data_IF_955396593059
#
_entry.id   IF_955396593059
#
_cell.length_a   1.000
_cell.length_b   1.000
_cell.length_c   1.000
_cell.angle_alpha   90.00
_cell.angle_beta   90.00
_cell.angle_gamma   90.00
#
_symmetry.space_group_name_H-M   'P 1'
#
loop_
_entity.id
_entity.type
_entity.pdbx_description
1 polymer ?
#
# COMPACT_ATOMS: atom_id res chain seq x y z
N UNK A 1 35.60 68.77 60.21
CA UNK A 1 34.21 67.71 60.77
C UNK A 1 34.28 66.78 59.64
N UNK A 2 34.36 66.04 58.95
CA UNK A 2 33.69 65.66 57.85
C UNK A 2 33.90 64.11 58.36
N UNK A 3 32.98 63.55 58.82
CA UNK A 3 33.01 61.78 58.26
C UNK A 3 32.55 61.35 57.13
N UNK A 4 33.63 60.02 56.58
CA UNK A 4 33.43 59.40 55.39
C UNK A 4 32.73 58.30 56.04
N UNK A 5 32.06 57.94 55.26
CA UNK A 5 31.17 56.28 55.02
C UNK A 5 31.90 55.33 53.92
N UNK A 6 32.84 54.43 54.42
CA UNK A 6 32.86 53.20 53.96
C UNK A 6 31.64 52.89 53.43
N UNK A 7 31.66 52.11 51.94
CA UNK A 7 30.64 51.03 50.89
C UNK A 7 31.32 49.92 50.85
N UNK A 8 30.82 49.00 51.28
CA UNK A 8 31.15 47.63 51.09
C UNK A 8 31.07 47.14 49.61
N UNK A 9 32.32 46.37 48.64
CA UNK A 9 31.64 45.82 47.57
C UNK A 9 31.27 44.35 47.92
N UNK A 10 30.02 44.29 46.73
CA UNK A 10 29.45 43.29 46.68
C UNK A 10 30.49 42.72 45.53
N UNK A 11 30.91 41.74 45.35
CA UNK A 11 31.44 40.42 44.38
C UNK A 11 29.95 39.53 43.99
N UNK A 12 29.93 39.81 42.82
CA UNK A 12 28.62 39.11 42.45
C UNK A 12 29.46 38.03 41.85
N UNK A 13 29.29 36.74 42.09
CA UNK A 13 29.75 35.33 41.40
C UNK A 13 28.73 34.90 40.52
N UNK A 14 29.58 34.83 39.40
CA UNK A 14 28.51 34.11 38.02
C UNK A 14 28.93 32.77 38.15
N UNK A 15 28.07 32.02 38.11
CA UNK A 15 27.48 30.82 38.03
C UNK A 15 27.42 30.44 36.59
N UNK A 16 28.37 29.71 35.65
CA UNK A 16 28.13 29.62 34.27
C UNK A 16 27.64 28.00 34.66
N UNK A 17 25.84 27.78 34.74
CA UNK A 17 25.37 26.99 34.16
C UNK A 17 25.93 25.96 32.61
N UNK A 18 26.84 25.35 32.80
CA UNK A 18 27.04 24.44 31.15
C UNK A 18 25.87 23.50 31.33
N UNK A 19 24.78 24.01 30.47
CA UNK A 19 24.06 22.70 30.32
C UNK A 19 24.77 22.06 28.68
N UNK A 20 24.71 20.99 29.17
CA UNK A 20 24.69 19.75 28.20
C UNK A 20 23.73 19.38 27.47
N UNK A 21 23.31 20.42 26.00
CA UNK A 21 22.59 19.24 25.27
C UNK A 21 22.59 18.11 25.15
N UNK A 22 21.90 17.29 25.35
CA UNK A 22 21.68 15.89 25.11
C UNK A 22 21.35 15.88 23.58
N UNK A 23 21.60 14.92 22.42
CA UNK A 23 21.45 15.13 21.00
C UNK A 23 19.54 14.48 21.08
N UNK A 24 18.99 15.37 20.79
CA UNK A 24 17.73 15.05 20.39
C UNK A 24 17.78 13.27 19.53
N UNK A 25 17.27 12.44 20.27
CA UNK A 25 17.09 11.52 19.69
C UNK A 25 15.95 11.09 18.76
N UNK A 26 15.97 11.22 17.41
CA UNK A 26 14.87 10.94 16.27
C UNK A 26 13.48 9.58 17.65
N UNK A 27 12.19 10.21 18.28
CA UNK A 27 11.69 9.61 18.31
C UNK A 27 10.95 8.59 17.38
N UNK A 28 10.88 7.43 17.59
CA UNK A 28 10.41 6.59 16.88
C UNK A 28 8.82 6.99 16.48
N UNK A 29 8.32 7.10 15.42
CA UNK A 29 7.29 7.24 14.70
C UNK A 29 6.24 6.28 15.21
N UNK A 30 5.36 6.86 16.28
CA UNK A 30 4.20 5.87 16.81
C UNK A 30 3.24 6.11 15.63
N UNK A 31 3.49 5.50 14.86
CA UNK A 31 2.96 4.58 13.70
C UNK A 31 1.46 3.74 14.92
N UNK A 32 0.44 4.14 14.53
CA UNK A 32 -0.15 2.86 15.16
C UNK A 32 -0.51 1.57 14.27
N UNK A 33 0.12 1.31 13.69
CA UNK A 33 0.52 -0.02 12.81
C UNK A 33 1.74 -0.06 12.31
N UNK A 34 2.06 -1.72 11.81
CA UNK A 34 4.13 -1.83 11.47
C UNK A 34 3.36 -1.50 9.99
N UNK A 35 4.44 -1.28 9.57
CA UNK A 35 4.74 -1.46 7.86
C UNK A 35 5.31 -3.30 7.71
N UNK A 36 4.92 -3.35 6.38
CA UNK A 36 5.72 -4.65 5.80
C UNK A 36 6.96 -4.98 6.16
N UNK A 37 7.68 -5.68 6.82
CA UNK A 37 8.77 -5.96 7.10
C UNK A 37 10.07 -6.37 5.77
N UNK A 38 10.60 -4.69 5.68
CA UNK A 38 11.37 -4.72 4.63
C UNK A 38 12.20 -6.07 4.05
N UNK A 39 12.60 -6.11 2.67
CA UNK A 39 13.42 -7.00 2.25
C UNK A 39 12.76 -8.95 3.57
N UNK A 40 11.72 -9.13 3.67
CA UNK A 40 11.38 -10.62 3.98
C UNK A 40 10.38 -10.88 2.32
N UNK A 41 10.50 -11.80 2.23
CA UNK A 41 10.15 -12.79 1.16
C UNK A 41 8.76 -12.68 1.17
N UNK A 42 7.96 -12.16 0.21
CA UNK A 42 6.62 -12.53 0.10
C UNK A 42 6.29 -13.66 -0.81
N UNK A 43 5.08 -13.80 -0.67
CA UNK A 43 4.10 -14.85 -1.52
C UNK A 43 2.33 -14.00 -1.56
N UNK A 44 2.36 -14.11 -2.64
CA UNK A 44 1.01 -13.84 -2.85
C UNK A 44 0.00 -14.58 -3.66
N UNK A 45 -1.08 -14.61 -2.64
CA UNK A 45 -1.88 -15.56 -3.09
C UNK A 45 -3.78 -15.64 -2.95
N UNK A 46 -3.68 -14.92 -4.31
CA UNK A 46 -5.03 -14.14 -4.46
C UNK A 46 -5.94 -15.09 -5.02
N UNK A 47 -5.32 -16.27 -5.84
CA UNK A 47 -6.03 -17.90 -6.13
C UNK A 47 -6.56 -18.40 -5.76
N UNK A 48 -6.11 -18.42 -3.95
CA UNK A 48 -6.74 -19.27 -3.17
C UNK A 48 -5.57 -19.41 -1.93
N UNK A 49 -5.51 -19.41 -0.24
CA UNK A 49 -5.06 -19.05 0.87
C UNK A 49 -4.47 -20.90 1.02
N UNK A 50 -3.05 -20.64 0.69
CA UNK A 50 -2.33 -21.99 1.62
C UNK A 50 -1.44 -21.72 2.68
N UNK A 51 -0.84 -22.74 3.31
CA UNK A 51 0.06 -22.49 3.85
C UNK A 51 1.61 -21.61 3.43
N UNK A 52 2.17 -21.01 3.76
CA UNK A 52 3.07 -20.33 3.14
C UNK A 52 4.98 -21.07 3.56
N UNK A 53 5.55 -21.07 2.63
CA UNK A 53 6.41 -21.64 2.96
C UNK A 53 7.11 -21.30 4.20
N UNK A 54 8.01 -21.83 4.59
CA UNK A 54 8.71 -20.96 6.13
C UNK A 54 9.87 -20.17 5.88
N UNK A 55 10.42 -19.36 4.81
CA UNK A 55 11.14 -18.64 4.73
C UNK A 55 10.13 -17.23 3.92
N UNK A 56 9.36 -17.32 3.83
CA UNK A 56 7.79 -16.37 3.52
C UNK A 56 7.79 -15.27 4.95
N UNK A 57 7.92 -14.32 4.72
CA UNK A 57 7.67 -13.02 5.54
C UNK A 57 6.40 -12.39 5.67
N UNK A 58 6.06 -12.35 4.62
CA UNK A 58 4.80 -11.53 4.07
C UNK A 58 3.73 -12.48 3.12
N UNK A 59 2.48 -12.12 3.29
CA UNK A 59 1.42 -12.94 2.49
C UNK A 59 0.18 -11.85 2.40
N UNK A 60 0.11 -11.66 0.94
CA UNK A 60 -1.11 -11.03 0.45
C UNK A 60 -2.11 -12.39 0.10
N UNK A 61 -3.46 -11.74 0.33
CA UNK A 61 -4.61 -12.50 0.13
C UNK A 61 -5.80 -11.59 -0.01
N UNK A 62 -7.02 -12.59 -0.81
CA UNK A 62 -8.06 -11.74 -0.94
C UNK A 62 -8.66 -11.68 0.66
N UNK A 63 -9.18 -10.06 0.71
CA UNK A 63 -10.21 -10.10 1.89
C UNK A 63 -11.61 -10.87 2.24
N UNK A 64 -11.84 -12.11 1.60
CA UNK A 64 -12.47 -13.18 1.66
C UNK A 64 -11.97 -14.60 2.39
N UNK A 65 -10.11 -14.51 2.40
CA UNK A 65 -9.82 -15.41 2.77
C UNK A 65 -8.84 -15.09 4.62
N UNK A 66 -8.53 -15.90 5.31
CA UNK A 66 -8.00 -15.72 6.47
C UNK A 66 -6.23 -15.40 6.48
N UNK A 67 -6.35 -14.48 7.45
CA UNK A 67 -4.79 -13.95 6.96
C UNK A 67 -3.68 -15.20 7.52
N UNK A 68 -2.26 -15.06 6.94
CA UNK A 68 -1.63 -16.67 7.08
C UNK A 68 -0.93 -16.32 8.76
N UNK A 69 -1.11 -17.52 9.68
CA UNK A 69 -0.78 -17.48 11.35
C UNK A 69 0.52 -17.22 11.15
N UNK A 70 1.01 -16.25 12.05
CA UNK A 70 2.28 -14.96 12.65
C UNK A 70 3.25 -14.69 11.34
N UNK A 71 2.79 -14.74 10.03
CA UNK A 71 3.34 -13.71 8.65
C UNK A 71 2.81 -12.64 8.54
N UNK A 72 3.23 -11.24 8.53
CA UNK A 72 2.88 -10.13 8.08
C UNK A 72 1.69 -10.03 7.00
N UNK A 73 0.39 -10.18 7.14
CA UNK A 73 -0.32 -10.61 6.05
C UNK A 73 -1.18 -8.79 6.03
N UNK A 74 -1.09 -9.03 4.41
CA UNK A 74 -1.70 -8.11 3.57
C UNK A 74 -3.23 -8.22 3.29
N UNK A 75 -4.40 -7.52 3.15
CA UNK A 75 -5.58 -7.68 2.97
C UNK A 75 -5.90 -7.23 1.55
N UNK A 76 -5.87 -8.37 0.36
CA UNK A 76 -5.96 -7.13 -1.14
C UNK A 76 -7.88 -6.95 -0.75
N UNK A 77 -7.86 -5.68 -1.35
CA UNK A 77 -9.33 -5.11 -1.51
C UNK A 77 -9.35 -4.75 -2.69
N UNK A 78 -10.23 -4.74 -4.06
CA UNK A 78 -10.31 -4.33 -5.36
C UNK A 78 -11.03 -2.89 -4.93
N UNK A 79 -10.89 -1.56 -4.53
CA UNK A 79 -10.76 -0.50 -4.18
C UNK A 79 -12.27 0.48 -5.25
N UNK A 80 -12.03 0.12 -6.65
CA UNK A 80 -12.28 1.11 -8.09
C UNK A 80 -12.75 0.33 -8.95
N UNK A 81 -13.11 -0.93 -8.80
CA UNK A 81 -13.58 -1.99 -9.71
C UNK A 81 -14.25 -2.49 -8.90
N UNK A 82 -15.36 -3.71 -9.04
CA UNK A 82 -16.29 -4.68 -8.79
C UNK A 82 -14.74 -6.21 -8.85
N UNK A 83 -14.57 -6.72 -8.49
CA UNK A 83 -14.35 -8.14 -7.92
C UNK A 83 -14.66 -9.19 -9.00
N UNK A 84 -14.58 -10.44 -9.51
CA UNK A 84 -14.88 -11.23 -10.34
C UNK A 84 -16.45 -11.65 -9.96
N UNK A 85 -17.84 -11.72 -10.16
CA UNK A 85 -18.51 -12.12 -9.79
C UNK A 85 -19.45 -11.21 -8.28
N UNK A 86 -19.16 -10.09 -8.30
CA UNK A 86 -19.77 -9.02 -7.40
C UNK A 86 -20.49 -8.03 -7.96
N UNK A 87 -20.38 -8.12 -9.24
CA UNK A 87 -21.25 -6.65 -10.28
C UNK A 87 -22.98 -6.77 -9.19
N UNK A 88 -23.26 -7.59 -9.16
CA UNK A 88 -24.66 -7.32 -8.71
C UNK A 88 -24.97 -7.71 -7.22
N UNK A 89 -24.04 -7.21 -6.61
CA UNK A 89 -23.71 -6.99 -4.84
C UNK A 89 -23.33 -5.00 -5.30
N UNK A 90 -23.20 -4.39 -5.73
CA UNK A 90 -23.31 -3.41 -6.47
C UNK A 90 -24.11 -2.65 -6.60
N UNK A 91 -24.86 -1.17 -6.23
CA UNK A 91 -25.53 -0.42 -6.47
C UNK A 91 -25.23 0.21 -8.20
N UNK A 92 -26.27 -0.12 -9.00
CA UNK A 92 -26.25 0.29 -10.33
C UNK A 92 -25.34 1.91 -10.40
N UNK A 93 -25.54 2.69 -9.85
CA UNK A 93 -25.65 4.22 -9.84
C UNK A 93 -24.01 4.38 -8.98
N UNK A 94 -23.75 3.24 -8.66
CA UNK A 94 -22.08 3.27 -7.99
C UNK A 94 -20.94 2.91 -9.32
N UNK A 95 -21.66 2.23 -10.28
CA UNK A 95 -21.01 1.61 -11.64
C UNK A 95 -20.75 2.97 -12.92
N UNK A 96 -19.60 2.98 -13.00
CA UNK A 96 -19.66 3.34 -13.96
C UNK A 96 -19.85 3.30 -15.70
N UNK A 97 -20.57 4.60 -16.14
CA UNK A 97 -21.78 4.45 -17.17
C UNK A 97 -21.01 5.15 -18.08
N UNK A 98 -21.19 4.58 -19.95
CA UNK A 98 -20.71 5.06 -21.09
C UNK A 98 -22.02 4.62 -22.08
N UNK A 99 -22.73 5.75 -22.39
CA UNK A 99 -24.11 5.73 -23.98
C UNK A 99 -25.17 4.72 -22.85
N UNK A 100 -25.14 4.52 -21.63
CA UNK A 100 -26.04 3.65 -20.74
C UNK A 100 -25.79 2.25 -20.42
N UNK A 101 -24.38 2.20 -21.09
CA UNK A 101 -23.86 0.68 -20.67
C UNK A 101 -23.03 0.87 -19.14
N UNK A 102 -22.73 -0.17 -18.57
CA UNK A 102 -21.60 -0.07 -17.46
C UNK A 102 -20.14 -0.53 -18.31
N UNK A 103 -19.44 0.34 -17.73
CA UNK A 103 -17.79 0.18 -18.37
C UNK A 103 -17.25 -0.67 -17.70
N UNK A 104 -16.79 -1.73 -18.41
CA UNK A 104 -15.82 -2.93 -17.76
C UNK A 104 -14.29 -2.46 -18.18
N UNK A 105 -13.66 -3.22 -17.37
CA UNK A 105 -12.19 -2.93 -17.49
C UNK A 105 -11.95 -3.43 -18.95
N UNK A 106 -10.87 -3.44 -19.75
CA UNK A 106 -10.69 -3.91 -20.93
C UNK A 106 -9.69 -5.09 -21.25
N UNK A 107 -8.69 -5.45 -19.76
CA UNK A 107 -7.81 -6.15 -19.49
C UNK A 107 -8.65 -7.55 -18.39
N UNK A 108 -9.86 -6.61 -17.47
CA UNK A 108 -10.24 -7.88 -16.92
C UNK A 108 -11.79 -7.36 -17.19
N UNK A 109 -12.75 -8.25 -18.04
CA UNK A 109 -13.69 -7.88 -19.00
C UNK A 109 -15.02 -8.02 -18.01
N UNK A 110 -14.58 -9.07 -16.75
CA UNK A 110 -15.68 -9.26 -15.94
C UNK A 110 -15.57 -8.20 -13.93
N UNK A 111 -14.52 -7.34 -14.41
CA UNK A 111 -14.52 -6.07 -13.75
C UNK A 111 -15.45 -4.93 -14.36
N UNK A 112 -16.68 -4.33 -13.27
CA UNK A 112 -16.57 -3.00 -13.89
C UNK A 112 -16.20 -1.99 -12.94
N UNK A 113 -15.78 -0.54 -13.67
CA UNK A 113 -15.43 0.24 -13.28
C UNK A 113 -16.25 0.85 -11.90
N UNK A 114 -16.02 1.57 -10.70
CA UNK A 114 -16.48 2.46 -9.79
C UNK A 114 -16.38 3.53 -10.62
N UNK A 115 -17.58 4.22 -10.31
CA UNK A 115 -17.90 6.23 -10.76
C UNK A 115 -17.50 6.37 -9.73
N UNK A 116 -16.54 7.32 -9.55
CA UNK A 116 -15.82 7.60 -8.74
C UNK A 116 -15.81 9.65 -9.12
N UNK A 117 -16.52 9.78 -9.93
CA UNK A 117 -17.13 11.11 -10.87
C UNK A 117 -17.76 12.50 -9.73
N UNK A 118 -18.18 11.93 -8.58
CA UNK A 118 -18.82 13.12 -7.96
C UNK A 118 -18.39 12.62 -6.08
N UNK A 119 -18.53 13.95 -5.17
CA UNK A 119 -18.13 13.24 -3.89
C UNK A 119 -19.19 12.56 -3.31
N UNK A 120 -20.74 12.60 -3.65
CA UNK A 120 -21.69 11.73 -3.25
C UNK A 120 -21.46 10.08 -3.43
N UNK A 121 -21.16 9.86 -4.94
CA UNK A 121 -20.61 8.52 -5.38
C UNK A 121 -19.53 8.23 -4.63
N UNK A 122 -18.21 8.72 -4.25
CA UNK A 122 -17.20 8.30 -3.96
C UNK A 122 -17.77 8.38 -2.40
N UNK A 123 -18.08 9.04 -1.47
CA UNK A 123 -18.60 8.44 -0.11
C UNK A 123 -19.18 7.37 -0.09
N UNK A 124 -20.16 6.79 -0.85
CA UNK A 124 -21.11 6.06 -1.05
C UNK A 124 -19.82 4.89 -1.44
N UNK A 125 -19.10 4.73 -2.21
CA UNK A 125 -17.99 3.37 -2.72
C UNK A 125 -16.90 3.42 -1.03
N UNK A 126 -16.73 4.38 -0.60
CA UNK A 126 -16.01 4.50 0.57
C UNK A 126 -17.07 4.08 2.06
N UNK A 127 -18.33 4.31 1.96
CA UNK A 127 -18.91 3.77 2.91
C UNK A 127 -19.57 2.19 2.88
N UNK A 128 -19.41 1.56 1.17
CA UNK A 128 -19.54 -0.03 0.83
C UNK A 128 -17.80 -0.85 1.34
N UNK A 129 -16.78 0.38 1.33
CA UNK A 129 -15.50 -0.70 1.38
C UNK A 129 -14.99 -0.54 2.47
N UNK A 130 -15.63 0.42 3.43
CA UNK A 130 -15.24 0.57 4.85
C UNK A 130 -15.48 -0.75 5.74
N UNK A 131 -16.61 -1.89 5.46
CA UNK A 131 -16.48 -2.82 6.13
C UNK A 131 -15.64 -3.62 6.08
N UNK A 132 -14.75 -3.76 4.69
CA UNK A 132 -14.40 -4.69 4.22
C UNK A 132 -13.00 -4.70 4.79
N UNK A 133 -12.68 -3.03 5.18
CA UNK A 133 -11.64 -3.02 5.88
C UNK A 133 -11.57 -2.87 7.16
N UNK A 134 -12.52 -2.93 8.02
CA UNK A 134 -12.83 -3.10 9.25
C UNK A 134 -12.88 -4.89 9.14
N UNK A 135 -13.36 -5.57 8.32
CA UNK A 135 -13.03 -6.88 8.43
C UNK A 135 -11.72 -7.48 8.65
N UNK A 136 -10.95 -7.06 7.40
CA UNK A 136 -10.01 -7.62 7.30
C UNK A 136 -9.10 -6.88 9.04
N UNK A 137 -9.12 -5.84 9.37
CA UNK A 137 -9.09 -5.90 10.94
C UNK A 137 -9.34 -6.75 12.06
N UNK A 138 -10.24 -6.77 12.08
CA UNK A 138 -10.90 -7.99 13.18
C UNK A 138 -10.74 -9.42 12.61
N UNK A 139 -10.60 -9.65 11.32
CA UNK A 139 -9.51 -10.67 11.19
C UNK A 139 -8.00 -11.36 11.66
N UNK A 140 -7.56 -10.08 11.66
CA UNK A 140 -5.83 -9.64 12.57
C UNK A 140 -5.23 -9.76 10.68
N UNK A 141 -5.68 -8.88 9.73
CA UNK A 141 -4.62 -8.68 8.97
C UNK A 141 -3.75 -7.28 9.34
N UNK A 142 -2.67 -7.25 8.93
CA UNK A 142 -1.68 -5.74 9.35
C UNK A 142 -2.10 -4.86 8.69
N UNK A 143 -2.19 -4.98 7.22
CA UNK A 143 -2.28 -4.14 6.39
C UNK A 143 -3.63 -4.50 5.41
N UNK A 144 -3.72 -3.49 4.89
CA UNK A 144 -4.94 -3.24 3.37
C UNK A 144 -4.11 -3.31 1.81
N UNK A 145 -4.20 -3.53 0.53
CA UNK A 145 -4.33 -3.03 -0.55
C UNK A 145 -4.93 -2.53 -0.99
N UNK A 146 -5.00 -1.43 -1.85
CA UNK A 146 -5.96 -0.89 -2.48
C UNK A 146 -5.77 -1.53 -4.38
N UNK A 147 -6.21 -1.67 -4.95
CA UNK A 147 -6.35 -2.10 -6.31
C UNK A 147 -7.09 -1.15 -7.20
N UNK A 148 -6.48 -1.11 -8.38
CA UNK A 148 -7.23 -0.28 -9.97
C UNK A 148 -7.08 1.30 -9.31
N UNK A 149 -5.94 1.31 -8.36
CA UNK A 149 -6.13 2.90 -8.27
C UNK A 149 -6.29 4.07 -10.05
N UNK A 150 -5.57 3.91 -10.66
CA UNK A 150 -5.26 3.96 -12.30
C UNK A 150 -7.03 3.29 -13.09
N UNK A 151 -8.09 3.43 -12.02
CA UNK A 151 -8.90 2.82 -13.16
C UNK A 151 -9.42 4.07 -14.07
N UNK A 152 -8.59 5.21 -13.31
CA UNK A 152 -9.51 6.44 -14.27
C UNK A 152 -8.77 6.56 -16.06
N UNK A 153 -7.74 5.66 -16.09
CA UNK A 153 -6.91 6.01 -17.18
C UNK A 153 -8.11 4.96 -17.92
N UNK A 154 -8.77 4.13 -17.34
CA UNK A 154 -9.33 3.31 -18.20
C UNK A 154 -10.87 3.39 -18.41
N UNK A 155 -11.02 4.82 -18.18
CA UNK A 155 -12.44 5.37 -17.81
C UNK A 155 -13.04 5.89 -19.18
N UNK A 156 -12.15 6.24 -20.28
CA UNK A 156 -12.01 6.78 -21.41
C UNK A 156 -12.61 8.41 -21.08
N UNK A 157 -11.76 8.72 -20.20
CA UNK A 157 -11.41 10.35 -19.55
C UNK A 157 -13.63 10.94 -18.93
N UNK A 158 -13.53 9.58 -18.38
CA UNK A 158 -14.80 10.28 -18.03
C UNK A 158 -14.69 10.33 -16.07
N UNK A 159 -13.82 9.75 -15.61
CA UNK A 159 -12.79 9.90 -14.27
C UNK A 159 -11.77 10.45 -14.66
N UNK A 160 -11.04 11.20 -13.14
CA UNK A 160 -9.64 11.59 -13.64
C UNK A 160 -9.35 11.15 -12.45
N UNK A 161 -7.68 11.76 -12.71
CA UNK A 161 -6.78 10.89 -11.11
C UNK A 161 -7.17 11.74 -9.89
N UNK A 162 -7.90 12.66 -10.28
CA UNK A 162 -7.96 13.62 -8.68
C UNK A 162 -9.47 13.14 -8.26
N UNK A 163 -10.60 12.11 -9.38
CA UNK A 163 -11.60 11.78 -8.70
C UNK A 163 -11.24 10.58 -7.77
N UNK A 164 -10.17 9.72 -8.46
CA UNK A 164 -9.48 8.87 -7.67
C UNK A 164 -8.65 8.92 -6.54
N UNK A 165 -7.84 9.89 -6.39
CA UNK A 165 -7.28 10.50 -5.54
C UNK A 165 -7.99 10.85 -4.01
N UNK A 166 -9.22 11.78 -4.38
CA UNK A 166 -10.30 11.64 -3.13
C UNK A 166 -10.76 10.25 -2.52
N UNK A 167 -11.02 9.60 -3.56
CA UNK A 167 -11.66 8.07 -3.05
C UNK A 167 -10.56 7.07 -2.50
N UNK A 168 -9.57 7.04 -2.66
CA UNK A 168 -8.33 6.75 -2.16
C UNK A 168 -7.37 7.47 -0.92
N UNK A 169 -7.87 8.61 -0.54
CA UNK A 169 -7.76 9.57 0.35
C UNK A 169 -9.00 8.71 1.33
N UNK A 170 -10.04 8.71 1.11
CA UNK A 170 -11.35 7.92 2.39
C UNK A 170 -10.89 6.84 2.47
N UNK A 171 -10.26 6.03 1.86
CA UNK A 171 -9.91 4.58 1.96
C UNK A 171 -9.10 4.48 2.80
N UNK A 172 -7.29 5.42 2.57
CA UNK A 172 -6.29 5.32 3.36
C UNK A 172 -7.24 5.87 5.08
N UNK A 173 -7.58 6.50 5.03
CA UNK A 173 -8.05 7.23 6.52
C UNK A 173 -9.10 5.84 7.05
N UNK A 174 -9.47 5.67 6.40
CA UNK A 174 -10.44 4.05 7.11
C UNK A 174 -9.79 2.56 7.40
N UNK A 175 -8.34 2.85 6.75
CA UNK A 175 -7.37 1.77 7.08
C UNK A 175 -6.95 1.97 8.43
N UNK A 176 -6.60 3.68 8.27
CA UNK A 176 -6.03 3.82 9.13
C UNK A 176 -6.10 3.92 10.34
N UNK A 177 -7.85 4.25 10.55
CA UNK A 177 -8.59 4.20 12.13
C UNK A 177 -8.75 2.57 12.32
N UNK A 178 -8.52 1.97 11.29
CA UNK A 178 -8.33 0.39 11.67
C UNK A 178 -7.20 0.07 12.37
N UNK A 179 -6.36 0.13 12.06
CA UNK A 179 -4.96 0.31 12.76
C UNK A 179 -3.98 -0.29 11.69
N UNK A 180 -4.46 -0.38 10.26
CA UNK A 180 -3.84 -1.55 8.99
C UNK A 180 -3.08 -0.06 8.36
N UNK A 181 -1.71 -0.38 8.27
CA UNK A 181 -1.27 0.16 6.81
C UNK A 181 -2.06 0.01 5.25
N UNK A 182 -2.15 0.95 4.68
CA UNK A 182 -2.36 1.70 3.55
C UNK A 182 -1.65 0.93 2.78
N UNK A 183 -1.68 -0.10 1.52
CA UNK A 183 -0.87 -0.19 0.50
C UNK A 183 -1.25 0.10 -0.89
N UNK A 184 -0.46 0.95 -1.93
CA UNK A 184 -0.70 1.43 -3.02
C UNK A 184 -0.49 0.01 -3.87
N UNK A 185 -1.37 -0.46 -4.56
CA UNK A 185 -1.40 -1.40 -5.46
C UNK A 185 -1.28 -0.88 -7.13
N UNK A 186 -0.02 -1.24 -7.61
CA UNK A 186 0.07 -0.58 -8.99
C UNK A 186 0.59 0.48 -9.20
N UNK A 187 0.03 1.39 -10.71
CA UNK A 187 -0.15 2.98 -10.63
C UNK A 187 1.23 3.55 -10.47
N UNK A 188 2.41 3.34 -11.14
CA UNK A 188 3.45 3.69 -10.97
C UNK A 188 3.64 5.08 -11.11
N UNK A 189 3.32 5.75 -12.08
CA UNK A 189 3.52 7.12 -12.55
C UNK A 189 2.65 8.22 -11.19
N UNK A 190 1.55 7.12 -10.69
CA UNK A 190 0.93 8.18 -9.98
C UNK A 190 1.46 7.75 -8.34
N UNK A 191 2.57 7.22 -7.79
CA UNK A 191 3.10 6.70 -6.96
C UNK A 191 3.72 8.20 -5.90
N UNK A 192 4.16 9.07 -6.30
CA UNK A 192 4.64 10.79 -5.36
C UNK A 192 2.87 11.33 -4.85
N UNK A 193 2.27 11.04 -5.69
CA UNK A 193 1.05 11.84 -5.33
C UNK A 193 0.25 11.03 -4.65
N UNK A 194 0.10 9.58 -5.16
CA UNK A 194 -0.83 8.59 -4.15
C UNK A 194 -0.16 9.00 -2.66
N UNK A 195 1.88 8.35 -2.24
CA UNK A 195 1.73 8.97 -0.77
C UNK A 195 1.57 9.78 -0.90
N UNK A 196 1.51 11.08 -0.97
CA UNK A 196 1.93 12.26 -0.47
C UNK A 196 0.47 13.10 -0.23
N UNK A 197 -0.92 12.40 -0.92
CA UNK A 197 -1.69 13.43 -0.83
C UNK A 197 -3.25 12.20 0.00
N UNK A 198 -2.67 10.80 -0.50
CA UNK A 198 -3.78 9.85 -0.42
C UNK A 198 -3.50 9.38 1.20
N UNK A 199 -2.01 9.38 1.17
CA UNK A 199 -1.37 8.97 2.65
C UNK A 199 -0.59 7.77 2.96
N UNK A 200 -1.03 6.84 0.76
CA UNK A 200 -0.46 5.42 1.75
C UNK A 200 1.01 5.28 1.88
N UNK A 201 1.08 3.94 2.60
CA UNK A 201 2.23 3.46 3.58
C UNK A 201 3.33 2.77 2.94
N UNK A 202 3.34 2.16 2.16
CA UNK A 202 3.65 1.08 1.17
C UNK A 202 2.98 0.66 -0.21
N UNK A 203 3.92 0.04 -1.12
CA UNK A 203 3.62 -0.52 -2.50
C UNK A 203 3.56 -2.02 -2.22
N UNK A 204 2.33 -2.61 -3.32
CA UNK A 204 2.32 -3.26 -4.31
C UNK A 204 2.56 -3.53 -5.42
N UNK A 205 3.55 -3.93 -5.88
CA UNK A 205 3.34 -3.87 -7.83
C UNK A 205 3.13 -4.96 -8.68
N UNK A 206 3.09 -5.10 -9.51
CA UNK A 206 3.17 -6.20 -10.44
C UNK A 206 3.77 -6.34 -11.71
N UNK A 207 5.23 -6.52 -11.42
CA UNK A 207 5.78 -6.69 -12.98
C UNK A 207 6.70 -5.37 -13.38
N UNK A 208 6.81 -4.30 -12.06
CA UNK A 208 8.47 -3.68 -11.66
C UNK A 208 9.10 -3.99 -12.40
N UNK A 209 10.09 -4.60 -12.51
CA UNK A 209 11.16 -4.88 -12.97
C UNK A 209 11.21 -5.67 -14.63
N UNK A 210 9.84 -6.08 -14.99
CA UNK A 210 9.79 -6.29 -16.16
C UNK A 210 9.44 -4.99 -17.11
N UNK A 211 8.96 -3.85 -16.64
CA UNK A 211 8.45 -3.21 -17.02
C UNK A 211 9.80 -2.00 -16.72
N UNK A 212 10.45 -2.06 -16.03
CA UNK A 212 12.26 -1.05 -15.70
C UNK A 212 11.21 0.34 -14.61
N UNK A 213 10.05 -0.24 -13.76
CA UNK A 213 9.79 1.04 -13.56
C UNK A 213 9.25 0.80 -11.65
N UNK A 214 10.27 -0.06 -11.13
CA UNK A 214 10.55 -0.28 -9.95
C UNK A 214 11.19 1.16 -8.93
N UNK A 215 12.09 1.52 -9.53
CA UNK A 215 12.39 3.01 -9.14
C UNK A 215 11.29 4.07 -9.27
N UNK A 216 10.23 3.80 -9.84
CA UNK A 216 9.08 5.00 -9.31
C UNK A 216 8.58 5.03 -8.20
N UNK A 217 8.65 3.50 -7.34
CA UNK A 217 8.21 3.13 -6.05
C UNK A 217 9.01 3.29 -5.45
N UNK A 218 10.29 2.58 -5.41
CA UNK A 218 11.63 2.77 -4.30
C UNK A 218 11.73 3.87 -4.34
N UNK A 219 12.05 4.79 -4.84
CA UNK A 219 11.99 5.73 -4.53
C UNK A 219 10.99 6.75 -3.57
N UNK A 220 9.76 6.45 -3.87
CA UNK A 220 8.67 7.13 -2.64
C UNK A 220 8.59 6.56 -1.57
N UNK A 221 8.96 5.16 -1.71
CA UNK A 221 8.08 4.05 -0.29
C UNK A 221 10.38 3.30 0.33
N UNK A 222 10.80 3.73 -0.75
CA UNK A 222 12.23 3.01 0.11
C UNK A 222 11.72 1.27 -0.04
N UNK A 223 12.13 1.01 1.29
CA UNK A 223 12.29 -0.35 1.50
C UNK A 223 10.98 -1.13 1.62
N UNK A 224 10.07 -0.92 1.81
CA UNK A 224 8.69 -0.76 1.58
C UNK A 224 7.69 -0.83 0.53
N UNK A 225 8.36 -1.42 -0.65
CA UNK A 225 7.96 -1.88 -2.08
C UNK A 225 7.92 -3.57 -1.95
N UNK A 226 7.01 -4.43 -2.46
CA UNK A 226 6.55 -5.68 -2.63
C UNK A 226 6.51 -5.90 -3.85
N UNK A 227 7.12 -6.33 -4.89
CA UNK A 227 6.78 -6.92 -6.43
C UNK A 227 7.03 -8.23 -6.81
N UNK A 228 5.86 -8.64 -7.44
CA UNK A 228 5.34 -9.36 -7.89
C UNK A 228 5.43 -9.77 -9.60
N UNK A 229 6.61 -10.62 -9.93
CA UNK A 229 6.61 -10.82 -11.51
C UNK A 229 5.74 -12.20 -11.70
N UNK A 230 5.78 -12.20 -13.08
CA UNK A 230 4.90 -13.11 -13.33
C UNK A 230 5.65 -14.43 -14.73
N UNK A 231 5.69 -15.52 -14.54
CA UNK A 231 6.47 -16.36 -15.09
C UNK A 231 6.08 -16.12 -16.48
N UNK A 232 4.86 -15.91 -17.24
CA UNK A 232 4.78 -15.88 -18.79
C UNK A 232 5.39 -14.41 -19.17
N UNK A 233 5.76 -13.18 -18.94
CA UNK A 233 5.98 -12.36 -19.27
C UNK A 233 7.49 -11.93 -18.83
N UNK A 234 8.16 -12.82 -18.32
CA UNK A 234 9.93 -12.65 -18.38
C UNK A 234 10.25 -12.00 -19.31
N UNK A 235 11.47 -10.96 -19.58
CA UNK A 235 11.73 -10.90 -21.07
C UNK A 235 13.52 -11.03 -20.29
N UNK A 236 13.74 -11.62 -19.79
CA UNK A 236 15.37 -11.83 -19.37
C UNK A 236 14.72 -12.78 -17.95
N UNK A 237 16.06 -13.45 -17.16
CA UNK A 237 15.70 -14.59 -15.91
C UNK A 237 15.81 -13.45 -15.11
N UNK A 238 14.47 -14.06 -13.83
CA UNK A 238 13.94 -13.57 -12.85
C UNK A 238 15.45 -12.84 -11.67
N UNK A 239 16.68 -13.90 -12.08
CA UNK A 239 17.62 -13.67 -10.76
C UNK A 239 18.16 -12.49 -11.31
N UNK A 240 17.94 -12.40 -12.78
CA UNK A 240 18.81 -10.82 -13.50
C UNK A 240 18.01 -9.71 -13.19
N UNK A 241 16.82 -10.08 -13.03
CA UNK A 241 16.10 -8.47 -12.16
C UNK A 241 16.35 -8.81 -10.93
N UNK A 242 16.50 -9.65 -10.08
CA UNK A 242 16.42 -9.32 -8.74
C UNK A 242 17.94 -8.17 -8.04
N UNK A 243 18.86 -8.62 -9.52
CA UNK A 243 20.40 -7.67 -9.20
C UNK A 243 20.33 -6.47 -9.24
N UNK A 244 19.29 -5.76 -10.10
CA UNK A 244 18.55 -4.33 -10.66
C UNK A 244 18.86 -3.32 -9.69
N UNK A 245 19.53 -2.33 -9.48
CA UNK A 245 19.95 -1.47 -8.32
C UNK A 245 18.39 -0.65 -7.91
N UNK A 246 17.11 -0.97 -8.66
CA UNK A 246 15.91 -0.20 -8.63
C UNK A 246 15.23 -1.47 -8.13
N UNK A 247 15.74 -2.86 -7.93
CA UNK A 247 14.19 -3.96 -7.71
C UNK A 247 14.29 -3.89 -6.34
N UNK A 248 13.50 -3.97 -5.59
CA UNK A 248 12.92 -4.01 -4.48
C UNK A 248 13.09 -5.19 -3.92
N UNK A 249 13.71 -5.23 -2.33
CA UNK A 249 14.23 -6.75 -1.81
C UNK A 249 13.09 -7.73 -1.63
N UNK A 250 11.60 -7.29 -1.85
CA UNK A 250 10.84 -8.30 -1.38
C UNK A 250 10.02 -8.36 -2.55
N UNK A 251 11.32 -9.48 -3.72
CA UNK A 251 10.87 -9.96 -4.73
C UNK A 251 9.92 -11.15 -4.63
N UNK A 252 8.64 -11.89 -5.65
CA UNK A 252 8.32 -12.92 -5.68
C UNK A 252 8.12 -13.13 -7.62
N UNK A 253 8.68 -14.62 -8.07
CA UNK A 253 7.82 -14.58 -9.24
C UNK A 253 7.13 -15.74 -9.02
N UNK A 254 5.91 -15.63 -9.70
CA UNK A 254 4.59 -16.74 -9.41
C UNK A 254 4.07 -16.85 -10.96
N UNK A 255 3.29 -17.27 -11.12
CA UNK A 255 2.59 -17.84 -12.07
C UNK A 255 1.18 -16.72 -12.21
N UNK A 256 1.13 -16.69 -13.47
CA UNK A 256 -0.01 -15.10 -13.74
C UNK A 256 -1.62 -15.38 -12.60
N UNK A 257 -2.26 -17.04 -12.66
CA UNK A 257 -3.24 -17.26 -11.98
C UNK A 257 -3.14 -17.37 -10.55
N UNK A 258 -1.89 -17.52 -10.16
CA UNK A 258 -1.56 -17.05 -8.48
C UNK A 258 -2.19 -18.32 -8.19
N UNK A 259 -2.20 -19.74 -8.54
CA UNK A 259 -2.64 -20.84 -8.35
C UNK A 259 -1.69 -21.15 -7.14
N UNK A 260 -2.50 -22.08 -6.08
CA UNK A 260 -1.76 -22.98 -5.39
C UNK A 260 -1.13 -24.28 -5.68
N UNK A 261 -0.23 -24.43 -4.33
CA UNK A 261 0.79 -25.57 -4.79
C UNK A 261 0.30 -26.90 -5.04
N UNK A 262 -1.12 -26.94 -4.69
CA UNK A 262 -1.77 -28.05 -5.33
C UNK A 262 -2.03 -28.18 -7.17
N UNK A 263 -1.58 -26.99 -7.51
CA UNK A 263 -2.10 -27.03 -9.34
C UNK A 263 -0.79 -27.29 -10.15
N UNK A 264 -0.68 -27.94 -11.37
CA UNK A 264 0.77 -28.20 -11.65
C UNK A 264 1.20 -26.69 -12.63
N UNK A 265 0.42 -25.83 -12.87
CA UNK A 265 0.78 -24.57 -13.20
C UNK A 265 2.04 -23.80 -12.03
N UNK A 266 2.03 -24.47 -10.78
CA UNK A 266 2.30 -23.81 -9.44
C UNK A 266 3.38 -22.91 -9.41
N UNK A 267 4.05 -21.44 -9.62
CA UNK A 267 5.47 -21.08 -9.29
C UNK A 267 5.49 -20.61 -8.50
N UNK A 268 6.98 -20.71 -8.01
CA UNK A 268 7.33 -19.71 -6.68
C UNK A 268 8.67 -19.94 -6.85
N UNK A 269 8.97 -18.41 -7.09
CA UNK A 269 10.64 -18.58 -6.64
C UNK A 269 10.69 -16.95 -5.93
N UNK A 270 12.08 -16.87 -5.34
CA UNK A 270 12.15 -15.84 -4.33
C UNK A 270 14.02 -15.35 -4.63
N UNK A 271 14.03 -14.01 -4.62
CA UNK A 271 15.48 -13.38 -4.61
C UNK A 271 16.50 -13.64 -3.97
N UNK A 272 17.47 -14.17 -4.11
CA UNK A 272 18.52 -15.16 -3.10
C UNK A 272 19.88 -14.01 -3.21
#
# INVERSE_FOLDING_TARGET
>A
MLRGALLPAVAALLLVLGGCAAPAGSSPSDSAFDLPPAGAVPDYQLGGAYDPAPEVGIVGRDRGAPPAPGVYSICYVNGFQTQPGELDSWPQELLLHADGEVVFDPDWPDEALLDTSTAERRDRIAATVTPWIAGCADDGFDAVEFDNLDSYTRSTGALSLQDNLTLATLLVDAAHAAGLAAGQKNAAEDAAVLREQAGFDFAVTEECAVYTECGAYTDVYGEHVIDIEYTDELQRPFAEMCADDDSPASMVLRDRDLVTPADDDYAFEVCR
#
